data_IF_541654840844
#
_entry.id   IF_541654840844
#
_cell.length_a   1.000
_cell.length_b   1.000
_cell.length_c   1.000
_cell.angle_alpha   90.00
_cell.angle_beta   90.00
_cell.angle_gamma   90.00
#
_symmetry.space_group_name_H-M   'P 1'
#
loop_
_entity.id
_entity.type
_entity.pdbx_description
1 polymer ?
#
# COMPACT_ATOMS: atom_id res chain seq x y z
N UNK A 1 -1.73 23.75 -0.48
CA UNK A 1 -2.48 23.00 0.67
C UNK A 1 -3.72 22.91 0.03
N UNK A 2 -4.23 23.21 -0.36
CA UNK A 2 -5.64 23.67 -1.05
C UNK A 2 -6.35 22.67 -1.65
N UNK A 3 -4.92 21.79 -2.70
CA UNK A 3 -5.68 20.90 -3.92
C UNK A 3 -6.29 19.37 -2.72
N UNK A 4 -5.50 19.02 -1.96
CA UNK A 4 -6.05 17.91 -1.41
C UNK A 4 -7.65 17.67 -0.82
N UNK A 5 -7.26 19.39 -0.04
CA UNK A 5 -9.51 19.50 0.30
C UNK A 5 -9.96 19.77 -0.33
N UNK A 6 -10.22 19.99 -1.54
CA UNK A 6 -10.90 20.12 -2.92
C UNK A 6 -11.47 18.84 -3.24
N UNK A 7 -10.73 17.75 -3.80
CA UNK A 7 -10.56 16.79 -4.50
C UNK A 7 -10.67 15.00 -3.10
N UNK A 8 -10.26 15.41 -2.06
CA UNK A 8 -10.17 14.56 -0.68
C UNK A 8 -12.04 13.85 -1.09
N UNK A 9 -12.63 14.11 -0.92
CA UNK A 9 -13.96 13.83 -0.70
C UNK A 9 -14.53 12.79 -1.92
N UNK A 10 -13.82 13.09 -3.45
CA UNK A 10 -14.00 12.22 -4.32
C UNK A 10 -12.76 11.11 -4.53
N UNK A 11 -11.49 11.37 -4.11
CA UNK A 11 -10.78 10.22 -3.91
C UNK A 11 -11.04 9.29 -2.65
N UNK A 12 -11.90 9.48 -1.49
CA UNK A 12 -12.20 8.90 0.10
C UNK A 12 -13.46 8.21 -0.57
N UNK A 13 -14.86 8.91 -1.32
CA UNK A 13 -15.69 7.88 -1.56
C UNK A 13 -15.72 8.22 -3.22
N UNK A 14 -15.19 7.74 -3.99
CA UNK A 14 -15.45 7.89 -5.49
C UNK A 14 -14.95 6.43 -6.10
N UNK A 15 -15.28 5.42 -5.30
CA UNK A 15 -14.75 4.25 -6.14
C UNK A 15 -16.04 3.65 -6.81
N UNK A 16 -15.86 3.18 -8.29
CA UNK A 16 -16.85 3.04 -9.53
C UNK A 16 -16.69 1.29 -9.45
N UNK A 17 -15.78 0.63 -8.54
CA UNK A 17 -15.46 -0.82 -9.11
C UNK A 17 -15.72 -2.21 -7.48
N UNK A 18 -16.60 -3.09 -7.72
CA UNK A 18 -17.04 -3.59 -6.69
C UNK A 18 -15.53 -4.58 -6.21
N UNK A 19 -15.55 -4.50 -5.22
CA UNK A 19 -14.83 -5.19 -3.98
C UNK A 19 -14.95 -6.74 -3.89
N UNK A 20 -15.75 -7.04 -4.28
CA UNK A 20 -16.49 -8.45 -4.17
C UNK A 20 -15.93 -9.41 -4.43
N UNK A 21 -14.32 -9.48 -5.51
CA UNK A 21 -13.36 -10.52 -5.92
C UNK A 21 -12.22 -10.38 -5.08
N UNK A 22 -11.97 -9.25 -3.96
CA UNK A 22 -11.25 -9.18 -2.79
C UNK A 22 -11.99 -9.91 -1.32
N UNK A 23 -13.36 -9.30 -1.84
CA UNK A 23 -13.86 -10.45 -0.62
C UNK A 23 -14.22 -11.63 -0.75
N UNK A 24 -14.26 -12.16 -1.80
CA UNK A 24 -13.97 -13.54 -1.90
C UNK A 24 -13.22 -14.26 -1.09
N UNK A 25 -11.86 -13.82 -1.83
CA UNK A 25 -10.22 -13.72 -1.75
C UNK A 25 -10.46 -13.93 -0.08
N UNK A 26 -10.60 -12.66 0.28
CA UNK A 26 -10.47 -12.45 2.01
C UNK A 26 -11.34 -13.45 2.95
N UNK A 27 -12.15 -13.86 2.57
CA UNK A 27 -13.40 -14.99 3.16
C UNK A 27 -12.58 -16.09 3.50
N UNK A 28 -11.97 -16.74 2.62
CA UNK A 28 -11.10 -17.72 2.40
C UNK A 28 -9.67 -17.64 3.22
N UNK A 29 -9.33 -16.61 4.08
CA UNK A 29 -8.26 -16.66 4.84
C UNK A 29 -8.35 -16.25 5.80
N UNK A 30 -7.74 -17.51 7.02
CA UNK A 30 -7.73 -17.37 8.36
C UNK A 30 -6.82 -16.31 9.22
N UNK A 31 -7.44 -15.17 9.46
CA UNK A 31 -6.46 -13.99 10.13
C UNK A 31 -6.30 -14.35 11.08
N UNK A 32 -6.95 -15.29 12.01
CA UNK A 32 -5.77 -15.80 13.67
C UNK A 32 -4.22 -16.49 12.99
N UNK A 33 -4.03 -16.90 12.16
CA UNK A 33 -2.73 -17.77 11.38
C UNK A 33 -1.96 -16.51 10.82
N UNK A 34 -2.43 -15.67 10.50
CA UNK A 34 -1.76 -14.06 10.11
C UNK A 34 -1.33 -14.01 11.07
N UNK A 35 -2.05 -13.42 12.48
CA UNK A 35 -2.17 -12.65 13.17
C UNK A 35 -0.88 -12.97 14.05
N UNK A 36 -0.35 -14.72 14.67
CA UNK A 36 0.05 -15.46 14.59
C UNK A 36 1.61 -16.08 14.38
N UNK A 37 1.78 -15.77 13.20
CA UNK A 37 3.07 -16.06 12.74
C UNK A 37 4.29 -15.56 13.35
N UNK A 38 4.99 -16.48 13.80
CA UNK A 38 6.53 -16.32 14.10
C UNK A 38 7.29 -15.42 12.99
N UNK A 39 6.69 -14.85 12.11
CA UNK A 39 7.29 -13.54 11.24
C UNK A 39 6.64 -12.41 11.48
N UNK A 40 7.19 -11.13 11.07
CA UNK A 40 6.44 -9.79 11.20
C UNK A 40 5.98 -9.67 9.72
N UNK A 41 4.62 -9.64 9.58
CA UNK A 41 4.01 -8.72 8.36
C UNK A 41 3.79 -7.57 8.23
N UNK A 42 3.82 -6.81 7.04
CA UNK A 42 3.85 -5.25 7.02
C UNK A 42 2.93 -5.44 5.83
N UNK A 43 2.01 -4.15 6.12
CA UNK A 43 1.16 -3.60 4.92
C UNK A 43 1.46 -2.60 5.11
N UNK A 44 1.38 -1.56 3.83
CA UNK A 44 1.20 0.26 3.79
C UNK A 44 -0.16 0.47 3.39
N UNK A 45 -0.22 1.68 4.18
CA UNK A 45 -1.26 2.46 3.64
C UNK A 45 -1.01 4.09 3.62
N UNK A 46 -1.72 4.34 3.03
CA UNK A 46 -1.57 6.16 2.82
C UNK A 46 -2.79 6.41 3.68
N UNK A 47 -2.12 7.76 4.73
CA UNK A 47 -3.56 8.14 5.54
C UNK A 47 -3.96 9.57 4.85
N UNK A 48 -4.83 9.98 5.02
CA UNK A 48 -5.06 11.80 4.72
C UNK A 48 -5.19 12.26 6.16
N UNK A 49 -4.14 13.37 6.00
CA UNK A 49 -3.62 13.92 5.26
C UNK A 49 -1.87 13.26 4.78
N UNK A 50 -1.69 13.10 3.92
CA UNK A 50 -0.74 11.94 3.15
C UNK A 50 0.65 11.43 3.64
N UNK A 51 0.47 10.87 4.62
CA UNK A 51 1.59 9.96 4.92
C UNK A 51 1.55 8.39 5.13
N UNK A 52 2.53 7.60 4.57
CA UNK A 52 2.85 6.38 4.97
C UNK A 52 2.28 6.39 6.28
N UNK A 53 1.62 4.82 6.39
CA UNK A 53 1.14 4.09 7.14
C UNK A 53 1.60 2.35 7.11
N UNK A 54 2.72 2.00 8.46
CA UNK A 54 2.66 0.81 7.98
C UNK A 54 2.02 0.28 9.05
N UNK A 55 1.28 -1.12 9.28
CA UNK A 55 0.76 -1.44 9.78
C UNK A 55 1.51 -2.83 10.09
N UNK A 56 1.64 -3.28 11.21
CA UNK A 56 2.24 -4.94 11.95
C UNK A 56 1.18 -5.60 11.54
N UNK A 57 0.63 -6.88 10.98
CA UNK A 57 -0.27 -7.40 10.93
C UNK A 57 -0.34 -8.61 12.49
N UNK A 58 0.36 -8.56 12.97
CA UNK A 58 1.26 -9.47 14.22
C UNK A 58 0.50 -8.62 15.81
N UNK A 59 0.13 -7.37 15.41
CA UNK A 59 0.17 -6.37 17.14
C UNK A 59 -1.25 -5.34 16.51
N UNK A 60 -1.88 -6.08 15.26
CA UNK A 60 -3.40 -5.26 14.97
C UNK A 60 -4.55 -6.51 15.42
N UNK A 61 -5.85 -6.36 15.43
CA UNK A 61 -6.73 -7.63 15.44
C UNK A 61 -7.30 -8.11 13.80
N UNK A 62 -7.89 -9.07 14.18
CA UNK A 62 -8.29 -9.92 12.85
C UNK A 62 -9.27 -8.90 12.50
N UNK A 63 -9.75 -8.34 12.69
CA UNK A 63 -10.55 -7.80 11.58
C UNK A 63 -9.87 -6.18 11.22
N UNK A 64 -9.09 -5.84 12.16
CA UNK A 64 -7.99 -4.29 11.97
C UNK A 64 -7.45 -5.17 10.70
N UNK A 65 -6.19 -6.33 10.75
CA UNK A 65 -5.91 -6.75 9.33
C UNK A 65 -6.63 -6.90 8.26
N UNK A 66 -7.57 -7.43 8.14
CA UNK A 66 -8.87 -7.14 7.29
C UNK A 66 -9.14 -5.87 6.68
N UNK A 67 -9.07 -5.05 7.30
CA UNK A 67 -9.53 -3.50 7.03
C UNK A 67 -8.03 -3.33 6.54
N UNK A 68 -6.92 -3.20 7.13
CA UNK A 68 -5.74 -2.94 6.70
C UNK A 68 -5.95 -3.62 5.29
N UNK A 69 -5.82 -4.71 4.95
CA UNK A 69 -5.91 -5.49 3.60
C UNK A 69 -6.59 -4.90 2.43
N UNK A 70 -8.04 -4.48 2.72
CA UNK A 70 -8.57 -3.16 1.81
C UNK A 70 -8.21 -1.72 1.67
N UNK A 71 -7.96 -1.39 2.90
CA UNK A 71 -6.66 -0.50 2.85
C UNK A 71 -5.84 -0.34 1.94
N UNK A 72 -5.09 -1.04 1.66
CA UNK A 72 -3.93 -1.04 1.20
C UNK A 72 -4.07 -1.67 -0.39
N UNK A 73 -5.00 -1.69 -0.65
CA UNK A 73 -5.59 -1.80 -2.16
C UNK A 73 -6.71 -0.86 -2.38
N UNK A 74 -6.75 -0.15 -1.80
CA UNK A 74 -7.64 1.37 -1.84
C UNK A 74 -6.96 2.16 -2.95
N UNK A 75 -6.68 1.77 -4.72
CA UNK A 75 -6.31 2.70 -5.25
C UNK A 75 -7.92 3.84 -5.43
N UNK A 76 -7.31 5.26 -5.14
CA UNK A 76 -8.21 6.21 -5.62
C UNK A 76 -8.78 5.94 -7.20
N UNK A 77 -9.92 6.47 -6.98
CA UNK A 77 -11.15 6.49 -7.95
C UNK A 77 -11.96 5.06 -8.35
N UNK A 78 -10.66 4.18 -8.13
CA UNK A 78 -11.58 2.73 -8.14
C UNK A 78 -12.00 2.15 -7.21
N UNK A 79 -11.56 1.83 -6.05
CA UNK A 79 -12.16 1.67 -4.52
C UNK A 79 -12.13 2.71 -3.78
N UNK A 80 -12.77 2.64 -3.26
CA UNK A 80 -13.13 3.41 -1.54
C UNK A 80 -11.82 3.16 -0.82
N UNK A 81 -12.16 4.62 -0.03
CA UNK A 81 -10.78 4.14 1.21
C UNK A 81 -11.48 3.48 2.43
N UNK A 82 -10.36 2.57 2.99
CA UNK A 82 -10.80 1.62 4.20
C UNK A 82 -10.54 2.53 5.40
N UNK A 83 -11.82 2.33 6.68
CA UNK A 83 -11.68 3.05 7.90
C UNK A 83 -11.13 2.13 8.83
N UNK A 84 -10.25 2.43 9.26
CA UNK A 84 -8.93 1.89 10.45
C UNK A 84 -9.44 2.81 11.65
N UNK A 85 -9.72 2.74 13.12
CA UNK A 85 -9.56 3.78 14.20
C UNK A 85 -10.36 4.74 13.73
N UNK A 86 -11.06 5.13 13.19
CA UNK A 86 -11.70 6.46 12.47
C UNK A 86 -11.15 7.32 11.82
N UNK A 87 -9.35 6.45 10.95
CA UNK A 87 -9.06 7.25 9.78
C UNK A 87 -9.22 6.37 8.61
N UNK A 88 -9.29 7.26 7.27
CA UNK A 88 -9.24 6.98 6.20
C UNK A 88 -8.27 6.41 5.53
N UNK A 89 -8.21 5.68 4.96
CA UNK A 89 -6.79 4.80 4.27
C UNK A 89 -7.16 4.51 3.01
N UNK A 90 -6.33 4.86 2.27
CA UNK A 90 -5.53 4.74 0.39
C UNK A 90 -4.70 3.67 0.34
N UNK A 91 -4.53 3.67 -1.03
CA UNK A 91 -3.54 2.42 -1.22
C UNK A 91 -2.19 2.97 -0.77
N UNK A 92 -1.41 2.08 -0.31
CA UNK A 92 0.02 2.79 0.31
C UNK A 92 1.55 2.70 -1.06
N UNK A 93 0.81 2.78 -2.01
CA UNK A 93 1.47 2.98 -3.24
C UNK A 93 1.48 4.51 -3.77
N UNK A 94 0.62 5.35 -3.36
CA UNK A 94 0.84 6.25 -3.12
C UNK A 94 2.10 7.47 -2.71
N UNK A 95 2.14 7.24 -1.63
CA UNK A 95 3.08 7.42 -1.10
C UNK A 95 4.58 6.46 -0.95
N UNK A 96 4.42 5.59 -0.34
CA UNK A 96 5.28 4.91 -0.36
C UNK A 96 5.17 3.18 -1.12
N UNK A 97 5.63 3.10 -2.79
CA UNK A 97 5.03 1.93 -3.45
C UNK A 97 6.81 0.80 -3.48
N UNK A 98 7.89 1.42 -2.24
CA UNK A 98 8.31 0.23 -2.13
C UNK A 98 9.10 0.22 -0.70
N UNK A 99 8.19 -0.30 0.32
CA UNK A 99 7.81 -0.23 1.43
C UNK A 99 9.41 -0.47 2.53
N UNK A 100 10.32 0.03 2.52
CA UNK A 100 11.19 -1.15 3.29
C UNK A 100 11.67 -0.41 4.31
N UNK A 101 11.45 0.49 4.92
CA UNK A 101 11.71 1.22 6.29
C UNK A 101 10.57 0.53 7.12
N UNK A 102 9.63 -0.30 7.29
CA UNK A 102 9.22 -1.09 8.37
C UNK A 102 9.99 -2.12 8.49
N UNK A 103 10.52 -3.19 7.29
CA UNK A 103 11.28 -4.07 7.35
C UNK A 103 12.78 -3.74 7.62
N UNK A 104 13.45 -2.75 7.71
CA UNK A 104 14.75 -1.95 7.84
C UNK A 104 14.95 -1.72 9.14
N UNK A 105 13.70 -1.07 10.13
CA UNK A 105 13.45 -1.54 11.68
C UNK A 105 13.76 -2.37 12.08
N UNK A 106 13.73 -3.83 11.65
CA UNK A 106 13.51 -5.16 12.48
C UNK A 106 15.17 -5.21 12.25
N UNK A 107 15.65 -4.55 12.05
CA UNK A 107 17.39 -4.75 11.66
C UNK A 107 17.53 -5.82 11.01
N UNK A 108 17.32 -6.25 9.78
CA UNK A 108 17.92 -7.03 8.69
C UNK A 108 18.86 -6.79 8.22
N UNK A 109 19.96 -8.08 8.64
CA UNK A 109 21.27 -7.84 8.01
C UNK A 109 21.42 -7.79 5.85
N UNK A 110 19.87 -8.43 5.54
CA UNK A 110 19.06 -8.14 4.55
C UNK A 110 18.09 -8.01 3.92
N UNK A 111 17.84 -7.50 2.81
CA UNK A 111 16.81 -7.10 2.31
C UNK A 111 16.29 -7.50 0.54
N UNK A 112 15.52 -8.39 0.77
CA UNK A 112 15.34 -8.80 -0.49
C UNK A 112 14.05 -8.23 -1.31
N UNK A 113 14.26 -7.43 -2.18
CA UNK A 113 12.97 -5.94 -2.77
C UNK A 113 12.52 -6.59 -4.38
N UNK A 114 11.38 -7.43 -4.11
CA UNK A 114 10.49 -7.85 -5.43
C UNK A 114 9.89 -7.02 -5.99
N UNK A 115 9.77 -6.06 -7.29
CA UNK A 115 9.70 -4.87 -7.76
C UNK A 115 8.64 -5.39 -8.67
N UNK A 116 7.79 -4.72 -9.01
CA UNK A 116 6.95 -4.76 -9.90
C UNK A 116 6.86 -4.17 -10.91
N UNK A 117 7.74 -2.90 -10.70
CA UNK A 117 8.01 -2.17 -12.08
C UNK A 117 9.27 -1.66 -11.65
N UNK A 118 10.13 -1.86 -13.08
CA UNK A 118 11.56 -1.70 -12.78
C UNK A 118 12.16 -0.45 -12.64
N UNK A 119 11.05 0.90 -13.03
CA UNK A 119 11.11 1.95 -12.48
C UNK A 119 11.16 2.56 -10.96
N UNK A 120 11.15 1.55 -10.15
CA UNK A 120 10.99 2.23 -8.65
C UNK A 120 12.06 1.85 -8.57
N UNK A 121 12.38 3.53 -7.84
CA UNK A 121 13.74 3.48 -7.14
C UNK A 121 13.79 3.47 -5.96
N UNK A 122 15.04 2.72 -5.55
CA UNK A 122 15.53 2.64 -4.13
C UNK A 122 16.67 3.45 -3.61
N UNK A 123 16.39 4.32 -2.58
CA UNK A 123 17.61 5.22 -2.29
C UNK A 123 18.10 4.10 -1.33
N UNK A 124 19.30 3.46 -1.42
CA UNK A 124 20.07 2.63 -0.61
C UNK A 124 20.87 3.60 0.40
N UNK A 125 21.06 4.46 0.07
CA UNK A 125 22.31 5.28 1.54
C UNK A 125 20.90 5.51 2.73
N UNK A 126 19.91 5.10 2.55
CA UNK A 126 18.73 5.36 3.54
C UNK A 126 18.90 4.27 4.67
N UNK A 127 19.59 2.95 3.89
CA UNK A 127 19.30 1.83 4.58
C UNK A 127 20.99 1.26 4.79
N UNK A 128 21.73 2.31 5.59
CA UNK A 128 23.18 1.51 5.79
C UNK A 128 23.34 0.46 7.13
N UNK A 129 24.40 -0.47 6.99
CA UNK A 129 24.47 -2.15 7.09
C UNK A 129 23.41 -3.27 6.88
N UNK A 130 22.64 -2.61 5.64
CA UNK A 130 21.70 -3.53 5.37
C UNK A 130 22.18 -3.56 3.85
N UNK A 131 22.30 -4.93 3.31
CA UNK A 131 22.36 -5.36 2.14
C UNK A 131 20.97 -5.38 1.30
N UNK A 132 20.64 -4.67 0.15
CA UNK A 132 19.42 -4.42 -0.02
C UNK A 132 20.25 -5.37 -2.01
N UNK A 133 19.05 -6.48 -1.91
CA UNK A 133 19.19 -6.81 -3.29
C UNK A 133 17.66 -7.27 -3.96
N UNK A 134 17.68 -6.24 -5.24
CA UNK A 134 17.01 -6.04 -5.81
C UNK A 134 16.14 -7.06 -6.95
N UNK A 135 14.80 -7.81 -7.06
CA UNK A 135 14.59 -8.72 -7.90
C UNK A 135 13.69 -7.91 -8.68
N UNK A 136 14.13 -7.72 -10.13
CA UNK A 136 12.58 -7.14 -11.02
C UNK A 136 11.51 -8.06 -11.84
N UNK A 137 10.78 -7.83 -11.55
CA UNK A 137 10.02 -9.06 -12.81
C UNK A 137 10.59 -8.85 -14.26
N UNK A 138 10.23 -9.94 -14.69
CA UNK A 138 10.48 -9.95 -16.59
C UNK A 138 9.19 -8.92 -16.69
N UNK A 139 9.43 -7.98 -18.11
CA UNK A 139 8.67 -6.92 -18.32
C UNK A 139 7.68 -7.93 -18.31
N UNK A 140 6.53 -7.84 -17.45
CA UNK A 140 5.10 -8.28 -18.37
C UNK A 140 4.77 -6.74 -18.50
N UNK A 141 4.15 -6.99 -19.93
CA UNK A 141 2.70 -6.61 -20.55
C UNK A 141 1.66 -6.41 -19.73
N UNK A 142 1.83 -6.46 -18.43
CA UNK A 142 0.45 -6.48 -18.03
C UNK A 142 0.26 -5.43 -17.06
N UNK A 143 -1.24 -5.04 -16.92
CA UNK A 143 -1.78 -3.72 -16.66
C UNK A 143 -0.85 -3.14 -15.68
N UNK A 144 -0.62 -1.62 -16.71
CA UNK A 144 0.64 -1.09 -15.69
C UNK A 144 -0.26 0.32 -14.50
N UNK A 145 -0.29 -0.56 -13.57
CA UNK A 145 -0.96 0.60 -12.35
C UNK A 145 -0.19 1.92 -12.34
N UNK A 146 0.88 2.21 -13.10
CA UNK A 146 1.89 2.83 -13.08
C UNK A 146 1.27 3.98 -14.35
N UNK A 147 0.74 3.91 -15.33
CA UNK A 147 -0.26 4.47 -16.06
C UNK A 147 -1.09 5.06 -15.72
N UNK A 148 -2.35 4.60 -14.66
CA UNK A 148 -3.18 4.59 -13.87
C UNK A 148 -2.47 5.54 -12.91
N UNK A 149 -1.68 5.35 -12.35
CA UNK A 149 -0.81 6.52 -11.62
C UNK A 149 -0.62 7.65 -12.15
N UNK A 150 -0.02 7.60 -13.40
CA UNK A 150 -0.09 8.91 -14.43
C UNK A 150 -0.69 9.55 -14.59
N UNK A 151 -1.98 8.71 -14.98
CA UNK A 151 -3.24 9.27 -15.17
C UNK A 151 -4.26 10.22 -14.34
N UNK A 152 -4.06 9.48 -12.87
CA UNK A 152 -4.82 10.30 -11.51
C UNK A 152 -3.37 11.54 -11.10
N UNK A 153 -2.21 11.92 -11.50
CA UNK A 153 -1.52 12.69 -11.12
C UNK A 153 -1.85 13.76 -12.44
N UNK A 154 -1.34 13.21 -13.79
CA UNK A 154 -2.10 14.33 -14.83
C UNK A 154 -3.72 14.86 -14.39
N UNK A 155 -4.31 14.41 -14.19
CA UNK A 155 -6.04 14.47 -13.67
C UNK A 155 -6.10 15.43 -12.28
N UNK A 156 -5.14 15.20 -11.45
CA UNK A 156 -4.98 16.35 -10.31
C UNK A 156 -3.77 17.36 -10.51
N UNK A 157 -3.09 17.54 -12.03
CA UNK A 157 -2.22 18.36 -12.27
C UNK A 157 -2.75 19.61 -13.46
N UNK A 158 -3.53 19.30 -13.85
CA UNK A 158 -4.67 20.26 -14.73
C UNK A 158 -5.39 21.30 -13.56
N UNK A 159 -4.71 22.17 -13.21
CA UNK A 159 -5.25 23.19 -13.18
C UNK A 159 -3.86 24.57 -12.53
#
# INVERSE_FOLDING_TARGET
>A
MTFIKKYLPILVKGGTLSREGLENILKKIDFNKIKNLNINGYATCTSIPERAKYFKFNENSTEDIKNILYATSAVPLIYDSAIINNVSYLDGGIVDNVPIQPVYGEGCDVIIVVKLSVDSYIDIEKYPNTKIIEINSLESEGADLRGMMDLIRILLSKE
#
